data_IF_014386376780
#
_entry.id   IF_014386376780
#
_cell.length_a   1.000
_cell.length_b   1.000
_cell.length_c   1.000
_cell.angle_alpha   90.00
_cell.angle_beta   90.00
_cell.angle_gamma   90.00
#
_symmetry.space_group_name_H-M   'P 1'
#
loop_
_entity.id
_entity.type
_entity.pdbx_description
1 polymer ?
#
# COMPACT_ATOMS: atom_id res chain seq x y z
N UNK A 1 -48.75 24.94 -18.66
CA UNK A 1 -48.27 25.49 -19.65
C UNK A 1 -47.49 26.77 -19.04
N UNK A 2 -46.03 26.52 -18.51
CA UNK A 2 -44.83 26.02 -18.75
C UNK A 2 -43.42 26.32 -17.71
N UNK A 3 -43.21 25.42 -17.50
CA UNK A 3 -42.06 25.39 -16.44
C UNK A 3 -40.91 26.76 -17.17
N UNK A 4 -40.59 27.68 -16.60
CA UNK A 4 -38.88 27.90 -17.32
C UNK A 4 -38.00 27.77 -16.67
N UNK A 5 -37.29 26.84 -17.14
CA UNK A 5 -35.75 25.98 -16.78
C UNK A 5 -34.78 27.23 -17.46
N UNK A 6 -34.51 27.91 -16.38
CA UNK A 6 -33.51 28.49 -16.06
C UNK A 6 -32.45 27.63 -16.09
N UNK A 7 -31.60 27.63 -17.06
CA UNK A 7 -30.25 26.34 -18.05
C UNK A 7 -29.46 28.00 -17.03
N UNK A 8 -28.92 27.97 -15.88
CA UNK A 8 -27.77 28.23 -15.56
C UNK A 8 -26.32 27.72 -16.32
N UNK A 9 -26.12 27.71 -17.39
CA UNK A 9 -24.39 27.56 -18.26
C UNK A 9 -23.47 28.18 -17.11
N UNK A 10 -23.19 27.60 -16.28
CA UNK A 10 -21.79 27.94 -15.79
C UNK A 10 -20.52 27.99 -16.29
N UNK A 11 -19.41 29.11 -16.13
CA UNK A 11 -18.38 28.90 -16.76
C UNK A 11 -17.49 28.14 -16.74
N UNK A 12 -16.74 27.94 -18.46
CA UNK A 12 -15.49 26.68 -17.81
C UNK A 12 -14.20 27.29 -17.31
N UNK A 13 -14.30 27.43 -15.82
CA UNK A 13 -12.99 27.64 -15.24
C UNK A 13 -12.76 27.52 -13.89
N UNK A 14 -11.69 27.07 -13.47
CA UNK A 14 -11.65 26.04 -11.54
C UNK A 14 -12.73 24.73 -11.80
N UNK A 15 -12.10 24.25 -12.14
CA UNK A 15 -12.22 22.50 -11.65
C UNK A 15 -11.45 22.25 -10.10
N UNK A 16 -12.33 22.74 -9.35
CA UNK A 16 -11.29 22.42 -7.78
C UNK A 16 -11.60 21.17 -7.83
N UNK A 17 -10.73 20.08 -7.48
CA UNK A 17 -10.82 18.85 -7.27
C UNK A 17 -12.32 18.69 -6.41
N UNK A 18 -13.24 17.89 -7.40
CA UNK A 18 -14.33 17.41 -6.47
C UNK A 18 -13.59 16.79 -5.19
N UNK A 19 -14.18 16.90 -3.95
CA UNK A 19 -14.12 16.53 -2.76
C UNK A 19 -13.71 15.17 -3.10
N UNK A 20 -13.35 14.05 -2.16
CA UNK A 20 -13.13 12.59 -2.08
C UNK A 20 -14.02 12.55 -1.46
N UNK A 21 -15.30 12.21 -2.19
CA UNK A 21 -16.37 11.51 -1.16
C UNK A 21 -16.16 10.02 -0.53
N UNK A 22 -15.89 9.63 0.73
CA UNK A 22 -15.80 8.48 0.86
C UNK A 22 -17.16 8.01 1.80
N UNK A 23 -17.45 6.59 1.03
CA UNK A 23 -18.60 5.57 1.65
C UNK A 23 -19.17 5.79 0.27
N UNK A 24 -20.66 5.45 0.53
CA UNK A 24 -21.93 5.28 -0.17
C UNK A 24 -23.06 6.02 -0.16
N UNK A 25 -22.44 6.76 1.14
CA UNK A 25 -23.88 7.91 1.25
C UNK A 25 -22.91 9.67 1.33
N UNK A 26 -23.93 10.71 1.41
CA UNK A 26 -23.44 11.98 1.72
C UNK A 26 -23.37 11.81 3.20
N UNK A 27 -21.92 12.70 3.34
CA UNK A 27 -21.83 13.24 4.72
C UNK A 27 -22.93 13.60 6.02
N UNK A 28 -22.57 13.16 7.00
CA UNK A 28 -23.56 14.25 7.40
C UNK A 28 -23.20 15.56 8.29
N UNK A 29 -21.65 15.63 8.35
CA UNK A 29 -21.77 16.75 8.48
C UNK A 29 -20.05 17.40 7.47
N UNK A 30 -20.24 18.49 7.24
CA UNK A 30 -18.71 19.03 6.85
C UNK A 30 -18.41 19.96 8.02
N UNK A 31 -18.90 20.05 9.25
CA UNK A 31 -17.94 21.12 10.08
C UNK A 31 -17.01 20.72 10.63
N UNK A 32 -16.08 21.27 10.79
CA UNK A 32 -14.62 21.22 11.37
C UNK A 32 -14.60 21.40 12.96
N UNK A 33 -13.52 20.67 13.71
CA UNK A 33 -13.78 20.86 15.29
C UNK A 33 -13.76 22.06 15.58
N UNK A 34 -13.94 22.57 16.77
CA UNK A 34 -14.06 23.62 17.94
C UNK A 34 -12.98 23.16 18.21
N UNK A 35 -12.65 24.41 19.25
CA UNK A 35 -11.52 24.72 20.02
C UNK A 35 -11.63 23.69 21.26
N UNK A 36 -12.95 23.51 21.81
CA UNK A 36 -13.20 22.20 23.11
C UNK A 36 -13.29 21.14 22.26
N UNK A 37 -13.32 20.88 21.21
CA UNK A 37 -13.52 19.27 20.95
C UNK A 37 -11.83 19.33 20.65
N UNK A 38 -11.29 20.26 20.72
CA UNK A 38 -9.29 19.90 20.21
C UNK A 38 -8.69 19.84 21.82
N UNK A 39 -9.33 20.47 22.44
CA UNK A 39 -8.70 20.56 23.89
C UNK A 39 -8.98 19.07 24.89
N UNK A 40 -10.46 18.52 24.22
CA UNK A 40 -11.11 17.12 24.91
C UNK A 40 -9.96 16.33 24.51
N UNK A 41 -9.44 16.66 23.18
CA UNK A 41 -9.29 15.37 22.11
C UNK A 41 -7.82 15.00 22.70
N UNK A 42 -6.97 16.46 23.26
CA UNK A 42 -5.60 16.05 23.46
C UNK A 42 -5.74 15.93 25.17
N UNK A 43 -6.63 15.88 26.00
CA UNK A 43 -7.06 15.33 27.38
C UNK A 43 -6.56 13.71 27.27
N UNK A 44 -7.95 13.32 25.95
CA UNK A 44 -7.93 12.16 25.61
C UNK A 44 -6.51 11.51 25.30
N UNK A 45 -5.68 11.82 24.42
CA UNK A 45 -4.49 11.28 24.16
C UNK A 45 -4.08 11.19 25.31
N UNK A 46 -3.35 12.11 26.28
CA UNK A 46 -2.69 11.98 27.10
C UNK A 46 -3.24 10.55 28.28
N UNK A 47 -4.63 10.13 28.43
CA UNK A 47 -5.49 9.35 29.27
C UNK A 47 -4.74 7.74 28.27
N UNK A 48 -4.82 7.89 27.01
CA UNK A 48 -4.35 6.67 26.36
C UNK A 48 -3.16 6.54 25.98
N UNK A 49 -2.60 7.54 25.82
CA UNK A 49 -0.63 7.14 26.33
C UNK A 49 -0.55 6.44 27.85
N UNK A 50 -1.28 7.28 28.85
CA UNK A 50 -1.42 6.71 30.14
C UNK A 50 -1.72 5.29 30.50
N UNK A 51 -2.73 4.72 29.78
CA UNK A 51 -3.15 3.20 29.70
C UNK A 51 -2.16 2.48 29.18
N UNK A 52 -1.50 3.00 28.17
CA UNK A 52 -0.64 2.53 27.57
C UNK A 52 -0.95 1.52 26.05
N UNK A 53 -2.23 2.28 25.40
CA UNK A 53 -2.63 1.90 24.28
C UNK A 53 -1.56 1.97 22.69
N UNK A 54 -0.38 2.94 23.26
CA UNK A 54 0.12 3.35 22.00
C UNK A 54 1.58 2.36 22.20
N UNK A 55 2.01 1.88 21.01
CA UNK A 55 3.43 1.52 21.45
C UNK A 55 4.25 2.25 21.19
N UNK A 56 5.79 1.98 22.08
CA UNK A 56 6.75 2.96 21.73
C UNK A 56 7.67 2.72 20.72
N UNK A 57 8.13 3.88 20.38
CA UNK A 57 9.53 3.56 19.32
C UNK A 57 10.13 2.64 19.18
N UNK A 58 10.52 1.97 20.35
CA UNK A 58 11.71 0.57 20.19
C UNK A 58 10.70 -0.37 19.97
N UNK A 59 9.66 -0.38 20.44
CA UNK A 59 8.38 -1.47 20.05
C UNK A 59 7.89 -1.47 18.50
N UNK A 60 7.72 -0.68 17.98
CA UNK A 60 7.63 -0.15 16.97
C UNK A 60 8.78 -0.81 15.75
N UNK A 61 10.25 -0.21 16.25
CA UNK A 61 11.70 -0.51 15.62
C UNK A 61 11.82 -1.79 15.76
N UNK A 62 11.28 -2.63 16.33
CA UNK A 62 11.61 -3.98 16.80
C UNK A 62 10.48 -5.09 16.01
N UNK A 63 9.06 -4.20 15.69
CA UNK A 63 7.90 -5.51 14.64
C UNK A 63 8.59 -4.84 13.02
N UNK A 64 8.87 -3.83 12.52
CA UNK A 64 9.97 -3.70 11.31
C UNK A 64 10.57 -4.30 11.37
N UNK A 65 11.74 -4.22 12.05
CA UNK A 65 13.15 -5.34 12.28
C UNK A 65 12.71 -6.58 11.78
N UNK A 66 11.58 -7.40 12.66
CA UNK A 66 11.55 -8.81 12.22
C UNK A 66 10.33 -8.73 11.27
N UNK A 67 9.50 -7.64 10.41
CA UNK A 67 8.69 -8.05 9.10
C UNK A 67 10.51 -7.72 8.15
N UNK A 68 11.30 -6.65 8.02
CA UNK A 68 12.04 -6.57 7.73
C UNK A 68 13.29 -8.53 7.06
N UNK A 69 13.19 -8.90 8.64
CA UNK A 69 13.53 -10.55 8.31
C UNK A 69 13.17 -11.56 7.51
N UNK A 70 11.39 -11.01 7.76
CA UNK A 70 10.84 -12.32 7.39
C UNK A 70 10.50 -12.03 5.66
N UNK A 71 10.77 -10.92 5.32
CA UNK A 71 11.03 -10.15 3.69
C UNK A 71 11.86 -11.09 3.31
N UNK A 72 12.88 -11.08 3.92
CA UNK A 72 14.28 -11.52 3.34
C UNK A 72 14.23 -13.02 2.91
N UNK A 73 13.62 -13.53 4.01
CA UNK A 73 13.22 -15.17 4.01
C UNK A 73 12.80 -15.10 2.41
N UNK A 74 11.56 -14.41 1.85
CA UNK A 74 10.65 -14.68 1.09
C UNK A 74 12.11 -14.15 -0.41
N UNK A 75 12.61 -13.45 -0.34
CA UNK A 75 13.94 -13.25 -1.51
C UNK A 75 14.89 -13.95 -1.46
N UNK A 76 15.15 -14.69 -0.51
CA UNK A 76 16.36 -16.10 0.03
C UNK A 76 15.46 -17.18 -1.23
N UNK A 77 14.72 -17.79 -1.11
CA UNK A 77 13.81 -18.48 -1.66
C UNK A 77 13.79 -18.26 -3.30
N UNK A 78 12.98 -17.19 -3.44
CA UNK A 78 13.30 -16.60 -4.85
C UNK A 78 14.47 -16.48 -5.95
N UNK A 79 15.68 -16.19 -4.78
CA UNK A 79 17.15 -16.08 -5.34
C UNK A 79 17.35 -17.54 -5.84
N UNK A 80 17.25 -18.61 -4.71
CA UNK A 80 17.70 -19.83 -4.62
C UNK A 80 16.98 -20.57 -5.91
N UNK A 81 15.53 -20.23 -5.99
CA UNK A 81 14.55 -20.69 -7.67
C UNK A 81 15.12 -20.34 -8.44
N UNK A 82 15.60 -19.56 -8.80
CA UNK A 82 16.19 -18.30 -9.93
C UNK A 82 17.37 -19.20 -10.74
N UNK A 83 18.54 -19.45 -9.38
CA UNK A 83 19.91 -20.01 -9.39
C UNK A 83 19.63 -21.86 -10.01
N UNK A 84 18.87 -22.06 -9.48
CA UNK A 84 18.42 -23.91 -9.56
C UNK A 84 18.20 -23.80 -11.44
N UNK A 85 16.70 -22.84 -11.78
CA UNK A 85 16.11 -23.29 -12.70
C UNK A 85 17.78 -22.87 -14.11
N UNK A 86 18.65 -21.87 -13.97
CA UNK A 86 19.88 -21.41 -14.75
C UNK A 86 20.71 -22.57 -14.73
N UNK A 87 20.57 -23.19 -13.11
CA UNK A 87 21.49 -24.71 -13.45
C UNK A 87 21.15 -25.56 -14.35
N UNK A 88 19.75 -25.96 -14.45
CA UNK A 88 18.92 -27.05 -15.16
C UNK A 88 19.07 -26.34 -16.28
N UNK A 89 19.04 -25.22 -17.10
CA UNK A 89 18.90 -25.02 -18.42
C UNK A 89 20.64 -25.33 -19.00
N UNK A 90 21.71 -24.58 -18.21
CA UNK A 90 22.96 -24.90 -18.64
C UNK A 90 23.05 -26.49 -18.27
N UNK A 91 23.17 -27.09 -17.93
CA UNK A 91 22.93 -28.82 -18.05
C UNK A 91 22.33 -29.04 -19.22
N UNK A 92 20.96 -28.51 -19.32
CA UNK A 92 20.17 -29.20 -20.68
C UNK A 92 21.19 -29.00 -22.08
N UNK A 93 21.48 -27.85 -22.02
CA UNK A 93 21.74 -27.33 -23.08
C UNK A 93 23.16 -27.92 -23.67
N UNK A 94 24.09 -28.14 -21.87
CA UNK A 94 25.13 -28.61 -22.31
C UNK A 94 25.31 -30.31 -22.97
N UNK A 95 24.26 -31.27 -22.24
CA UNK A 95 24.08 -32.49 -22.00
C UNK A 95 24.08 -32.76 -24.06
N UNK A 96 22.86 -31.37 -24.26
CA UNK A 96 22.01 -31.50 -25.70
C UNK A 96 23.57 -31.85 -26.44
N UNK A 97 24.47 -30.63 -26.56
CA UNK A 97 25.58 -30.51 -27.53
C UNK A 97 26.46 -31.65 -27.22
N UNK A 98 26.82 -32.83 -26.00
CA UNK A 98 27.43 -33.33 -26.37
C UNK A 98 27.12 -34.70 -27.12
N UNK A 99 25.32 -34.85 -26.76
CA UNK A 99 24.69 -36.03 -27.76
C UNK A 99 24.74 -35.57 -29.50
N UNK A 100 25.10 -34.16 -29.41
CA UNK A 100 25.30 -34.03 -31.24
C UNK A 100 26.52 -34.36 -31.61
N UNK A 101 27.81 -33.94 -30.96
CA UNK A 101 28.97 -34.52 -31.39
C UNK A 101 28.82 -36.00 -31.25
N UNK A 102 28.57 -36.75 -30.70
CA UNK A 102 28.52 -37.98 -30.38
C UNK A 102 28.01 -38.57 -31.91
N UNK A 103 26.66 -38.06 -32.07
CA UNK A 103 26.00 -38.29 -33.48
C UNK A 103 26.97 -38.04 -34.87
N UNK A 104 27.78 -37.03 -34.73
CA UNK A 104 28.22 -36.97 -36.10
C UNK A 104 29.82 -37.39 -35.60
N UNK A 105 30.37 -38.14 -35.49
CA UNK A 105 31.14 -39.18 -35.32
C UNK A 105 30.82 -40.57 -35.83
#
# INVERSE_FOLDING_TARGET
MGVSNCSITLPPTQQVPLPKEYGVTKPLSLAGPMEADIQRTKELEKFLVGAGLYESAEEAAKREGVLCQLKQEEFWEIRKNSKLVETQRIEYEVNTSVLEDERQQ
#
